data_IF_148117099271
#
_entry.id   IF_148117099271
#
_cell.length_a   1.000
_cell.length_b   1.000
_cell.length_c   1.000
_cell.angle_alpha   90.00
_cell.angle_beta   90.00
_cell.angle_gamma   90.00
#
_symmetry.space_group_name_H-M   'P 1'
#
loop_
_entity.id
_entity.type
_entity.pdbx_description
1 polymer ?
#
# COMPACT_ATOMS: atom_id res chain seq x y z
N UNK A 1 14.35 6.87 -17.06
CA UNK A 1 15.19 6.43 -16.18
C UNK A 1 14.60 7.51 -14.94
N UNK A 2 13.67 6.95 -14.37
CA UNK A 2 12.75 7.64 -12.54
C UNK A 2 12.78 6.87 -11.48
N UNK A 3 13.05 7.99 -10.46
CA UNK A 3 13.43 7.30 -8.79
C UNK A 3 12.98 8.11 -7.99
N UNK A 4 12.32 7.72 -7.70
CA UNK A 4 11.25 8.37 -6.56
C UNK A 4 12.30 8.42 -4.79
N UNK A 5 12.65 9.65 -4.60
CA UNK A 5 13.24 9.13 -2.97
C UNK A 5 12.50 9.39 -2.16
N UNK A 6 11.99 8.29 -1.57
CA UNK A 6 11.19 8.62 0.11
C UNK A 6 12.01 8.27 1.17
N UNK A 7 11.70 8.57 2.24
CA UNK A 7 12.31 8.41 3.51
C UNK A 7 14.09 8.46 3.42
N UNK A 8 14.84 9.00 2.37
CA UNK A 8 16.40 9.04 1.85
C UNK A 8 16.30 7.67 1.03
N UNK A 9 15.63 6.68 0.82
CA UNK A 9 15.61 5.67 0.41
C UNK A 9 15.92 6.11 -1.13
N UNK A 10 16.43 5.36 -1.95
CA UNK A 10 16.21 5.77 -3.46
C UNK A 10 15.21 4.21 -3.63
N UNK A 11 14.13 4.68 -3.76
CA UNK A 11 13.34 3.50 -4.49
C UNK A 11 13.37 3.44 -6.20
N UNK A 12 13.81 2.70 -6.68
CA UNK A 12 13.92 2.72 -8.38
C UNK A 12 12.47 1.76 -8.20
N UNK A 13 12.01 3.02 -8.88
CA UNK A 13 11.12 2.59 -9.92
C UNK A 13 11.58 2.49 -11.16
N UNK A 14 11.78 1.63 -11.35
CA UNK A 14 11.94 0.62 -12.41
C UNK A 14 11.29 0.58 -13.31
N UNK A 15 11.03 1.83 -14.37
CA UNK A 15 10.05 1.85 -15.92
C UNK A 15 11.26 0.65 -16.74
N UNK A 16 10.97 -0.09 -16.42
CA UNK A 16 11.11 -1.88 -17.22
C UNK A 16 10.55 -1.16 -18.52
N UNK A 17 10.88 -0.02 -19.09
CA UNK A 17 10.78 -0.24 -20.67
C UNK A 17 11.68 -1.87 -21.07
N UNK A 18 10.90 -3.02 -21.69
CA UNK A 18 11.35 -3.29 -22.70
C UNK A 18 12.68 -3.63 -23.43
N UNK A 19 12.86 -4.54 -22.36
CA UNK A 19 13.86 -5.65 -23.42
C UNK A 19 13.18 -6.81 -23.94
N UNK A 20 11.92 -6.28 -24.74
CA UNK A 20 11.56 -7.55 -25.23
C UNK A 20 12.47 -7.57 -26.94
N UNK A 21 13.48 -8.60 -26.37
CA UNK A 21 14.38 -8.97 -27.69
C UNK A 21 14.63 -10.62 -27.27
N UNK A 22 14.28 -11.55 -27.83
CA UNK A 22 14.48 -12.98 -28.06
C UNK A 22 15.08 -14.50 -26.67
N UNK A 23 14.35 -13.87 -26.28
CA UNK A 23 13.70 -15.80 -26.16
C UNK A 23 12.88 -16.54 -26.48
N UNK A 24 13.13 -17.62 -26.93
CA UNK A 24 11.86 -18.34 -28.00
C UNK A 24 10.52 -18.21 -26.97
N UNK A 25 9.67 -18.26 -26.87
CA UNK A 25 8.41 -18.32 -26.42
C UNK A 25 7.63 -19.46 -26.87
N UNK A 26 7.26 -20.59 -25.99
CA UNK A 26 6.25 -21.62 -26.22
C UNK A 26 5.26 -20.57 -25.42
N UNK A 27 4.43 -19.86 -26.23
CA UNK A 27 3.25 -19.18 -25.72
C UNK A 27 2.62 -19.81 -26.38
N UNK A 28 1.73 -20.56 -25.58
CA UNK A 28 0.22 -21.16 -26.81
C UNK A 28 -0.58 -20.00 -26.25
N UNK A 29 -0.89 -18.44 -26.62
CA UNK A 29 -2.11 -18.17 -25.84
C UNK A 29 -3.77 -19.19 -26.45
N UNK A 30 -4.38 -19.71 -25.66
CA UNK A 30 -5.29 -19.89 -25.45
C UNK A 30 -5.87 -18.56 -24.84
N UNK A 31 -7.70 -18.30 -25.90
CA UNK A 31 -8.02 -17.35 -25.67
C UNK A 31 -9.48 -18.17 -24.16
N UNK A 32 -8.67 -18.37 -22.98
CA UNK A 32 -9.61 -18.54 -21.83
C UNK A 32 -8.27 -17.98 -21.12
N UNK A 33 -9.11 -17.85 -19.68
CA UNK A 33 -7.83 -17.67 -18.35
C UNK A 33 -6.63 -18.97 -18.12
N UNK A 34 -5.80 -18.79 -18.15
CA UNK A 34 -4.74 -19.45 -18.21
C UNK A 34 -4.09 -19.26 -17.02
N UNK A 35 -3.45 -20.78 -16.62
CA UNK A 35 -2.91 -21.30 -15.00
C UNK A 35 -1.67 -21.51 -15.32
N UNK A 36 -1.20 -20.12 -15.68
CA UNK A 36 0.53 -19.98 -14.93
C UNK A 36 1.78 -20.13 -14.40
N UNK A 37 2.43 -21.16 -14.06
CA UNK A 37 3.11 -21.67 -12.72
C UNK A 37 4.83 -21.74 -13.50
N UNK A 38 5.40 -20.96 -12.56
CA UNK A 38 6.52 -20.58 -12.82
C UNK A 38 7.58 -21.95 -12.39
N UNK A 39 8.44 -21.78 -11.67
CA UNK A 39 9.74 -22.85 -11.15
C UNK A 39 10.49 -22.11 -10.43
N UNK A 40 11.47 -22.44 -9.43
CA UNK A 40 12.26 -22.66 -7.95
C UNK A 40 13.37 -21.25 -8.56
N UNK A 41 13.68 -20.90 -9.88
CA UNK A 41 14.44 -19.94 -10.47
C UNK A 41 13.71 -18.93 -10.57
N UNK A 42 14.68 -17.56 -11.04
CA UNK A 42 13.73 -15.72 -11.53
C UNK A 42 13.14 -16.29 -12.92
N UNK A 43 11.71 -15.95 -13.02
CA UNK A 43 11.14 -16.16 -13.89
C UNK A 43 10.22 -14.73 -14.70
N UNK A 44 10.22 -15.11 -15.33
CA UNK A 44 8.94 -13.73 -16.62
C UNK A 44 7.76 -14.57 -16.70
N UNK A 45 6.62 -13.93 -15.96
CA UNK A 45 4.89 -14.83 -16.03
C UNK A 45 4.29 -13.83 -16.54
N UNK A 46 4.33 -13.73 -17.76
CA UNK A 46 2.81 -12.53 -18.57
C UNK A 46 1.79 -13.30 -18.64
N UNK A 47 0.64 -13.07 -18.04
CA UNK A 47 -0.90 -13.43 -18.34
C UNK A 47 -1.28 -12.86 -19.48
N UNK A 48 -2.62 -12.73 -19.62
CA UNK A 48 -3.36 -12.94 -21.21
C UNK A 48 -4.00 -11.60 -20.56
N UNK A 49 -4.99 -11.50 -22.12
CA UNK A 49 -6.53 -10.52 -21.35
C UNK A 49 -7.29 -10.82 -20.87
N UNK A 50 -7.45 -12.25 -20.22
CA UNK A 50 -8.53 -12.48 -19.59
C UNK A 50 -8.28 -13.13 -17.83
N UNK A 51 -9.00 -13.38 -17.24
CA UNK A 51 -8.74 -13.87 -15.85
C UNK A 51 -7.96 -15.02 -15.35
N UNK A 52 -6.56 -14.71 -15.18
CA UNK A 52 -5.60 -15.60 -15.37
C UNK A 52 -5.61 -15.85 -13.82
N UNK A 53 -5.03 -16.91 -13.63
CA UNK A 53 -4.00 -17.36 -12.58
C UNK A 53 -2.23 -17.73 -12.35
N UNK A 54 -1.58 -16.80 -11.66
CA UNK A 54 -0.05 -17.23 -11.92
C UNK A 54 0.65 -17.55 -10.43
N UNK A 55 1.82 -18.25 -10.30
CA UNK A 55 2.24 -18.97 -9.56
C UNK A 55 3.72 -18.30 -9.99
N UNK A 56 5.00 -17.53 -8.73
CA UNK A 56 5.97 -17.23 -9.13
C UNK A 56 6.70 -19.16 -8.63
N UNK A 57 6.43 -19.11 -7.27
CA UNK A 57 6.95 -20.17 -6.46
C UNK A 57 8.32 -19.59 -5.35
N UNK A 58 9.57 -20.24 -5.89
CA UNK A 58 10.99 -19.65 -5.53
C UNK A 58 11.32 -18.89 -6.53
N UNK A 59 12.33 -18.05 -6.12
CA UNK A 59 13.26 -17.00 -7.31
C UNK A 59 12.18 -15.89 -7.17
N UNK A 60 12.93 -14.56 -7.41
CA UNK A 60 12.69 -13.19 -8.01
C UNK A 60 12.17 -13.02 -9.22
N UNK A 61 10.90 -12.97 -9.02
CA UNK A 61 10.22 -13.27 -10.20
C UNK A 61 9.67 -12.07 -10.61
N UNK A 62 8.78 -11.86 -12.07
CA UNK A 62 8.24 -10.49 -12.71
C UNK A 62 6.93 -11.11 -13.29
N UNK A 63 5.77 -10.67 -12.35
CA UNK A 63 4.63 -10.99 -12.82
C UNK A 63 3.55 -10.00 -13.54
N UNK A 64 2.83 -10.33 -14.56
CA UNK A 64 1.87 -9.09 -15.16
C UNK A 64 0.62 -10.19 -15.41
N UNK A 65 -0.46 -9.53 -14.61
CA UNK A 65 -2.37 -9.59 -15.06
C UNK A 65 -2.11 -9.55 -16.75
N UNK A 66 -2.28 -8.42 -17.00
CA UNK A 66 -2.75 -7.34 -17.82
C UNK A 66 -4.00 -7.17 -17.69
N UNK A 67 -4.88 -7.42 -18.20
CA UNK A 67 -6.46 -7.69 -18.30
C UNK A 67 -7.07 -8.26 -17.60
N UNK A 68 -8.25 -8.32 -16.84
CA UNK A 68 -9.01 -9.46 -16.28
C UNK A 68 -9.20 -9.46 -14.59
N UNK A 69 -9.92 -10.33 -14.32
CA UNK A 69 -9.35 -10.42 -12.99
C UNK A 69 -8.45 -11.38 -12.53
N UNK A 70 -7.34 -11.01 -12.11
CA UNK A 70 -6.16 -11.95 -12.19
C UNK A 70 -6.47 -12.53 -10.39
N UNK A 71 -5.59 -13.45 -10.54
CA UNK A 71 -4.75 -14.06 -9.20
C UNK A 71 -3.66 -13.91 -9.10
N UNK A 72 -2.31 -13.42 -8.61
CA UNK A 72 -0.93 -13.35 -8.68
C UNK A 72 -0.52 -13.67 -7.02
N UNK A 73 -0.03 -14.78 -7.35
CA UNK A 73 0.95 -15.50 -6.38
C UNK A 73 2.66 -15.19 -6.28
N UNK A 74 3.03 -14.96 -5.54
CA UNK A 74 4.80 -14.18 -5.64
C UNK A 74 5.08 -15.99 -4.86
N UNK A 75 5.35 -16.07 -4.03
CA UNK A 75 5.21 -16.68 -2.73
C UNK A 75 6.99 -16.41 -1.81
N UNK A 76 8.33 -17.33 -2.32
CA UNK A 76 9.13 -16.92 -1.66
C UNK A 76 10.44 -16.07 -2.35
N UNK A 77 10.91 -14.99 -2.64
CA UNK A 77 11.50 -14.33 -3.17
C UNK A 77 11.12 -12.73 -3.67
N UNK A 78 11.99 -11.87 -4.03
CA UNK A 78 12.33 -10.78 -4.29
C UNK A 78 11.07 -10.23 -5.06
N UNK A 79 9.72 -10.28 -5.41
CA UNK A 79 8.98 -10.20 -6.59
C UNK A 79 8.32 -8.82 -7.21
N UNK A 80 8.48 -9.14 -8.41
CA UNK A 80 7.91 -7.40 -9.12
C UNK A 80 6.46 -8.30 -9.44
N UNK A 81 5.41 -7.69 -8.87
CA UNK A 81 3.74 -8.57 -9.39
C UNK A 81 3.77 -7.00 -9.91
N UNK A 82 2.46 -7.31 -11.37
CA UNK A 82 1.83 -5.90 -11.50
C UNK A 82 0.52 -6.93 -12.06
N UNK A 83 -0.86 -6.04 -11.29
CA UNK A 83 -1.97 -6.64 -11.91
C UNK A 83 -2.47 -6.23 -13.03
N UNK A 84 -2.41 -4.87 -13.55
CA UNK A 84 -2.52 -3.77 -14.35
C UNK A 84 -4.00 -3.76 -14.71
N UNK A 85 -5.24 -4.24 -15.18
CA UNK A 85 -6.47 -3.57 -14.93
C UNK A 85 -7.57 -4.47 -14.88
N UNK A 86 -8.16 -4.39 -14.01
CA UNK A 86 -9.54 -5.40 -13.38
C UNK A 86 -9.29 -5.55 -11.65
N UNK A 87 -10.32 -6.18 -10.92
CA UNK A 87 -10.51 -6.26 -9.74
C UNK A 87 -9.18 -7.53 -9.29
N UNK A 88 -8.28 -7.46 -8.81
CA UNK A 88 -7.24 -8.25 -9.15
C UNK A 88 -6.69 -8.68 -7.34
N UNK A 89 -6.44 -10.00 -7.78
CA UNK A 89 -5.98 -10.43 -6.21
C UNK A 89 -4.66 -10.80 -5.87
N UNK A 90 -3.78 -10.00 -5.28
CA UNK A 90 -2.32 -10.36 -5.23
C UNK A 90 -1.74 -10.53 -3.99
N UNK A 91 -0.89 -11.80 -3.71
CA UNK A 91 -0.25 -12.23 -2.53
C UNK A 91 1.40 -12.51 -3.13
N UNK A 92 1.96 -11.30 -2.58
CA UNK A 92 3.16 -10.93 -2.91
C UNK A 92 4.10 -12.04 -2.49
N UNK A 93 4.38 -12.61 -0.54
CA UNK A 93 4.78 -13.63 -0.35
C UNK A 93 5.85 -12.90 0.83
N UNK A 94 6.73 -13.76 0.68
CA UNK A 94 8.14 -14.09 1.81
C UNK A 94 9.08 -13.29 0.89
N UNK A 95 9.94 -12.59 1.66
CA UNK A 95 10.96 -11.62 1.53
C UNK A 95 10.46 -10.02 0.64
N UNK A 96 11.58 -9.33 0.03
CA UNK A 96 11.38 -7.88 -0.24
C UNK A 96 10.36 -7.53 -1.58
N UNK A 97 8.97 -7.30 -1.67
CA UNK A 97 8.34 -7.23 -2.71
C UNK A 97 8.03 -5.74 -3.74
N UNK A 98 7.79 -5.95 -4.84
CA UNK A 98 7.31 -4.52 -5.67
C UNK A 98 5.79 -4.82 -5.90
N UNK A 99 4.72 -4.93 -5.82
CA UNK A 99 3.63 -4.59 -6.04
C UNK A 99 2.55 -3.51 -6.66
N UNK A 100 2.24 -3.51 -7.77
CA UNK A 100 1.72 -2.73 -7.96
C UNK A 100 -0.06 -3.04 -8.75
N UNK A 101 -1.14 -2.91 -8.09
CA UNK A 101 -2.84 -3.06 -8.32
C UNK A 101 -2.91 -2.29 -9.83
N UNK A 102 -2.49 -1.46 -9.92
CA UNK A 102 -2.81 -0.33 -10.92
C UNK A 102 -4.04 0.08 -11.15
N UNK A 103 -5.24 -0.72 -11.97
CA UNK A 103 -6.85 -0.07 -11.83
C UNK A 103 -7.82 -1.04 -11.96
N UNK A 104 -8.74 -1.09 -11.68
CA UNK A 104 -9.56 -1.44 -10.44
C UNK A 104 -9.89 -2.01 -9.12
N UNK A 105 -10.68 -2.29 -8.40
CA UNK A 105 -10.81 -2.22 -7.24
C UNK A 105 -9.73 -3.86 -6.56
N UNK A 106 -8.40 -3.51 -6.02
CA UNK A 106 -7.47 -4.56 -6.07
C UNK A 106 -7.61 -4.82 -4.55
N UNK A 107 -7.34 -6.45 -4.18
CA UNK A 107 -6.80 -6.80 -3.16
C UNK A 107 -5.28 -7.38 -2.93
N UNK A 108 -4.59 -6.36 -2.10
CA UNK A 108 -3.20 -6.97 -2.01
C UNK A 108 -2.59 -7.35 -0.68
N UNK A 109 -1.90 -8.31 -0.74
CA UNK A 109 -0.96 -8.58 0.59
C UNK A 109 -0.06 -8.92 0.57
N UNK A 110 1.17 -7.72 0.59
CA UNK A 110 2.59 -7.40 0.87
C UNK A 110 3.19 -8.84 1.12
N UNK A 111 3.40 -9.36 2.49
CA UNK A 111 3.62 -10.42 3.33
C UNK A 111 4.35 -10.19 4.52
N UNK A 112 5.65 -10.87 4.24
CA UNK A 112 6.75 -10.40 5.34
C UNK A 112 7.54 -9.79 4.27
N UNK A 113 8.88 -9.38 5.49
CA UNK A 113 9.65 -8.00 4.85
C UNK A 113 9.22 -6.40 4.63
N UNK A 114 10.17 -6.22 3.95
CA UNK A 114 10.45 -4.63 3.56
C UNK A 114 9.60 -4.72 2.17
N UNK A 115 8.37 -4.27 1.93
CA UNK A 115 7.14 -4.21 0.71
C UNK A 115 7.40 -3.12 0.08
N UNK A 116 7.03 -2.68 -1.12
CA UNK A 116 6.83 -1.51 -2.04
C UNK A 116 5.39 -1.67 -2.64
N UNK A 117 4.33 -1.67 -2.04
CA UNK A 117 2.89 -1.75 -2.62
C UNK A 117 2.28 -0.08 -3.08
N UNK A 118 1.28 -0.60 -4.13
CA UNK A 118 0.64 0.76 -4.30
C UNK A 118 -0.80 0.07 -5.20
N UNK A 119 -1.92 0.74 -4.47
CA UNK A 119 -3.09 0.12 -5.22
C UNK A 119 -3.39 0.53 -6.60
N UNK A 120 -2.99 2.16 -6.77
CA UNK A 120 -3.07 3.13 -7.79
C UNK A 120 -4.70 3.76 -7.92
N UNK A 121 -5.46 2.97 -8.56
CA UNK A 121 -6.84 3.51 -9.19
C UNK A 121 -7.74 2.55 -9.06
N UNK A 122 -8.88 2.80 -7.71
CA UNK A 122 -9.85 1.77 -7.60
C UNK A 122 -10.11 2.15 -6.09
N UNK A 123 -10.90 1.46 -5.28
CA UNK A 123 -11.00 1.49 -3.90
C UNK A 123 -10.40 -0.06 -3.30
N UNK A 124 -8.98 -0.13 -3.29
CA UNK A 124 -7.92 -0.88 -2.74
C UNK A 124 -8.14 -1.24 -1.59
N UNK A 125 -8.05 -2.75 -1.30
CA UNK A 125 -7.78 -2.89 0.28
C UNK A 125 -6.25 -3.89 0.48
N UNK A 126 -5.52 -2.99 0.97
CA UNK A 126 -4.08 -3.19 0.86
C UNK A 126 -3.78 -3.91 2.16
N UNK A 127 -2.76 -4.78 2.67
CA UNK A 127 -2.18 -5.10 3.89
C UNK A 127 -0.83 -5.10 3.63
N UNK A 128 0.46 -4.55 3.66
CA UNK A 128 1.22 -4.48 4.12
C UNK A 128 2.09 -5.91 4.15
N UNK A 129 1.79 -6.16 6.00
CA UNK A 129 2.15 -7.26 6.68
C UNK A 129 2.78 -7.54 7.79
N UNK A 130 4.47 -7.86 7.76
CA UNK A 130 5.61 -7.80 8.47
C UNK A 130 6.51 -7.53 7.90
N UNK A 131 7.18 -6.28 8.18
CA UNK A 131 8.48 -5.47 7.85
C UNK A 131 8.16 -3.78 7.82
N UNK A 132 9.31 -3.06 7.36
CA UNK A 132 8.75 -1.82 7.72
C UNK A 132 8.08 -0.92 5.77
N UNK A 133 7.00 -1.50 5.99
CA UNK A 133 6.17 -1.36 4.43
C UNK A 133 6.24 0.02 4.04
N UNK A 134 5.98 -0.06 2.89
CA UNK A 134 6.00 1.25 2.02
C UNK A 134 4.12 1.05 1.22
N UNK A 135 3.33 1.67 1.60
CA UNK A 135 2.18 1.43 1.09
C UNK A 135 1.49 3.06 0.62
N UNK A 136 1.01 3.05 -0.85
CA UNK A 136 0.18 3.80 -1.16
C UNK A 136 -0.66 3.90 -1.90
N UNK A 137 -1.91 4.05 -1.60
CA UNK A 137 -3.57 3.89 -2.13
C UNK A 137 -3.57 4.90 -3.33
N UNK A 138 -2.90 5.86 -3.51
CA UNK A 138 -3.43 6.63 -4.30
C UNK A 138 -4.89 6.92 -4.87
N UNK A 139 -5.19 6.51 -6.14
CA UNK A 139 -6.80 6.97 -6.23
C UNK A 139 -8.26 6.40 -6.22
N UNK A 140 -8.94 6.49 -4.98
CA UNK A 140 -10.06 5.70 -4.56
C UNK A 140 -10.80 6.18 -3.11
N UNK A 141 -11.08 5.09 -2.59
CA UNK A 141 -11.25 4.93 -1.34
C UNK A 141 -10.89 3.64 -0.68
N UNK A 142 -9.53 3.90 -0.05
CA UNK A 142 -8.79 2.79 -0.12
C UNK A 142 -8.86 2.39 1.88
N UNK A 143 -8.71 1.00 1.45
CA UNK A 143 -8.70 0.45 2.65
C UNK A 143 -7.12 -0.34 3.11
N UNK A 144 -6.19 0.50 3.60
CA UNK A 144 -4.92 0.36 4.60
C UNK A 144 -4.82 -0.48 5.46
N UNK A 145 -4.32 -1.34 5.82
CA UNK A 145 -3.16 -1.79 6.82
C UNK A 145 -1.76 -2.11 6.82
N UNK A 146 -1.01 -1.32 7.37
CA UNK A 146 0.49 -1.73 7.53
C UNK A 146 0.68 -2.90 8.59
N UNK A 147 -0.03 -3.35 9.54
CA UNK A 147 0.19 -4.45 10.27
C UNK A 147 1.35 -4.70 11.15
N UNK A 148 2.42 -4.94 10.86
CA UNK A 148 3.60 -4.92 11.99
C UNK A 148 4.74 -4.26 11.41
N UNK A 149 5.53 -3.65 12.10
CA UNK A 149 6.80 -2.64 11.43
C UNK A 149 6.62 -1.44 11.72
N UNK A 150 7.52 -0.73 11.33
CA UNK A 150 7.16 0.88 11.06
C UNK A 150 7.15 1.34 10.02
N UNK A 151 5.34 1.56 9.75
CA UNK A 151 5.19 1.68 7.89
C UNK A 151 4.89 3.02 7.16
N UNK A 152 5.21 3.03 6.46
CA UNK A 152 4.72 4.18 6.14
C UNK A 152 3.47 4.16 4.67
N UNK A 153 1.92 4.90 5.57
CA UNK A 153 1.16 4.95 4.29
C UNK A 153 0.57 6.09 4.08
N UNK A 154 0.32 5.78 2.49
CA UNK A 154 -0.27 7.65 2.22
C UNK A 154 -1.46 6.82 1.73
N UNK A 155 -2.52 7.49 1.59
CA UNK A 155 -4.10 7.43 1.35
C UNK A 155 -3.97 8.50 -0.49
N UNK A 156 -3.92 9.12 0.02
CA UNK A 156 -3.62 9.86 -1.16
C UNK A 156 -4.70 10.84 -1.73
N UNK A 157 -5.60 10.11 -2.72
CA UNK A 157 -6.85 10.88 -2.94
C UNK A 157 -8.42 10.34 -2.76
N UNK A 158 -9.15 10.09 -1.90
CA UNK A 158 -10.12 9.67 -1.63
C UNK A 158 -10.54 9.68 -0.13
N UNK A 159 -11.56 8.74 0.31
CA UNK A 159 -11.60 9.02 1.82
C UNK A 159 -11.48 7.83 2.32
N UNK A 160 -10.41 7.68 2.55
CA UNK A 160 -9.58 6.86 3.12
C UNK A 160 -9.61 6.45 4.45
N UNK A 161 -9.05 4.88 4.63
CA UNK A 161 -8.88 4.40 5.95
C UNK A 161 -7.62 3.59 5.91
N UNK A 162 -6.79 4.21 7.09
CA UNK A 162 -5.43 4.21 7.20
C UNK A 162 -5.19 3.42 8.57
N UNK A 163 -4.49 2.43 8.96
CA UNK A 163 -4.24 1.81 10.17
C UNK A 163 -3.37 1.32 10.06
N UNK A 164 -1.93 2.09 10.77
CA UNK A 164 -0.84 1.05 11.18
C UNK A 164 -0.18 0.22 12.03
N UNK A 165 -1.60 -0.05 12.91
CA UNK A 165 -1.55 -1.26 14.08
C UNK A 165 -0.04 -1.81 14.82
N UNK A 166 0.81 -1.77 14.55
CA UNK A 166 2.33 -2.20 15.59
C UNK A 166 3.41 -1.76 15.13
N UNK A 167 3.80 -0.49 15.58
CA UNK A 167 5.34 0.39 15.24
C UNK A 167 5.17 0.92 15.25
N UNK A 168 6.46 2.19 15.11
CA UNK A 168 6.47 3.41 14.91
C UNK A 168 6.10 3.99 13.43
N UNK A 169 4.82 4.21 13.48
CA UNK A 169 4.16 4.31 12.14
C UNK A 169 3.83 5.93 11.50
N UNK A 170 3.66 6.15 9.76
CA UNK A 170 3.89 7.27 9.19
C UNK A 170 2.79 7.10 8.40
N UNK A 171 1.11 7.44 8.66
CA UNK A 171 0.67 7.74 8.04
C UNK A 171 0.06 9.42 7.66
N UNK A 172 -0.46 8.93 6.28
CA UNK A 172 -0.80 10.37 5.44
C UNK A 172 -2.47 10.03 4.82
N UNK A 173 -3.45 10.97 5.12
CA UNK A 173 -4.35 10.95 4.26
C UNK A 173 -4.17 11.77 3.00
N UNK A 174 -3.81 12.39 3.07
CA UNK A 174 -3.23 14.13 1.88
C UNK A 174 -4.79 14.46 1.78
N UNK A 175 -5.56 13.77 0.79
CA UNK A 175 -7.02 14.83 0.62
C UNK A 175 -8.34 14.12 0.03
N UNK A 176 -9.21 14.21 1.01
CA UNK A 176 -10.40 13.24 1.33
C UNK A 176 -10.87 13.59 2.60
N UNK A 177 -11.76 12.88 3.19
CA UNK A 177 -12.41 12.54 4.66
C UNK A 177 -11.28 11.09 5.40
N UNK A 178 -10.46 11.18 5.78
CA UNK A 178 -9.84 10.55 6.24
C UNK A 178 -9.86 9.98 7.32
N UNK A 179 -9.86 8.25 7.40
CA UNK A 179 -10.42 7.96 9.07
C UNK A 179 -8.70 7.59 9.10
N UNK A 180 -7.97 7.65 10.30
CA UNK A 180 -6.02 7.18 9.95
C UNK A 180 -6.26 6.73 11.86
N UNK A 181 -5.79 6.19 11.72
CA UNK A 181 -5.48 5.11 13.22
C UNK A 181 -3.88 4.79 12.77
N UNK A 182 -3.25 5.23 14.28
CA UNK A 182 -1.55 4.69 14.25
C UNK A 182 -1.56 3.69 15.20
N UNK A 183 -2.26 3.17 16.37
CA UNK A 183 -1.90 2.04 16.42
C UNK A 183 -1.76 1.55 18.04
N UNK A 184 0.06 1.03 17.82
CA UNK A 184 0.27 0.91 19.18
C UNK A 184 1.94 1.36 18.56
N UNK A 185 2.91 1.91 19.66
CA UNK A 185 4.12 2.90 18.81
C UNK A 185 3.66 3.88 19.06
N UNK A 186 4.91 4.92 18.67
CA UNK A 186 5.40 6.29 18.46
C UNK A 186 4.73 6.87 17.20
N UNK A 187 3.89 6.59 17.08
CA UNK A 187 3.15 7.33 15.86
C UNK A 187 3.10 8.63 14.52
N UNK A 188 2.87 9.10 13.75
CA UNK A 188 2.71 10.09 13.04
C UNK A 188 1.75 10.44 12.37
N UNK A 189 0.34 10.61 12.33
CA UNK A 189 -0.09 10.62 11.63
C UNK A 189 -0.89 12.30 11.22
N UNK A 190 -0.90 12.08 9.78
CA UNK A 190 -1.49 13.90 8.98
C UNK A 190 -2.74 13.12 8.34
N UNK A 191 -3.91 14.27 8.26
CA UNK A 191 -5.30 14.24 7.73
C UNK A 191 -4.90 14.80 6.43
N UNK A 192 -4.82 16.04 6.49
CA UNK A 192 -4.65 17.06 4.87
C UNK A 192 -5.04 17.42 4.63
N UNK A 193 -6.21 17.83 3.59
CA UNK A 193 -6.96 18.22 3.20
C UNK A 193 -8.43 17.45 3.41
N UNK A 194 -9.49 18.06 4.13
CA UNK A 194 -10.88 17.34 4.57
C UNK A 194 -11.07 17.27 6.03
N UNK A 195 -11.94 16.51 6.02
CA UNK A 195 -12.45 16.42 7.71
C UNK A 195 -11.80 15.47 7.87
N UNK A 196 -11.14 15.05 8.74
CA UNK A 196 -10.31 14.09 9.15
C UNK A 196 -10.82 13.48 10.37
N UNK A 197 -10.68 12.05 10.41
CA UNK A 197 -10.74 11.48 12.15
C UNK A 197 -9.61 11.41 12.20
N UNK A 198 -8.52 11.48 13.33
CA UNK A 198 -7.22 10.79 13.47
C UNK A 198 -7.42 10.43 15.22
N UNK A 199 -6.62 9.13 15.09
CA UNK A 199 -6.78 7.95 16.33
C UNK A 199 -5.71 7.73 16.84
N UNK A 200 -4.89 8.40 17.56
CA UNK A 200 -3.37 8.47 18.14
C UNK A 200 -3.44 6.56 18.34
N UNK A 201 -3.74 6.46 19.48
CA UNK A 201 -3.53 4.74 20.22
C UNK A 201 -2.98 4.63 21.23
N UNK A 202 -1.60 4.10 21.42
CA UNK A 202 -0.97 3.55 22.35
C UNK A 202 0.15 4.21 22.08
N UNK A 203 0.68 4.84 23.35
CA UNK A 203 2.79 5.39 23.29
C UNK A 203 2.27 6.93 23.04
N UNK A 204 3.09 7.04 22.70
CA UNK A 204 3.29 9.21 22.38
C UNK A 204 3.09 9.25 21.17
N UNK A 205 1.96 9.62 20.69
CA UNK A 205 1.80 9.98 19.62
C UNK A 205 1.90 12.07 18.95
N UNK A 206 2.06 11.88 17.28
CA UNK A 206 2.05 13.02 17.21
C UNK A 206 0.93 13.40 15.78
N UNK A 207 -0.01 14.30 15.76
CA UNK A 207 -1.10 14.15 14.97
C UNK A 207 -1.42 15.76 14.64
N UNK A 208 -1.50 15.84 13.27
CA UNK A 208 -2.16 16.58 12.49
C UNK A 208 -3.27 16.71 11.52
N UNK A 209 -4.34 17.33 11.65
CA UNK A 209 -5.41 17.64 11.09
C UNK A 209 -4.95 18.07 9.62
N UNK A 210 -4.21 19.29 9.64
CA UNK A 210 -4.23 20.09 8.24
C UNK A 210 -5.31 20.68 7.95
N UNK A 211 -6.24 21.25 7.06
CA UNK A 211 -6.85 21.93 6.64
C UNK A 211 -8.74 21.17 6.51
N UNK A 212 -9.69 21.61 7.54
CA UNK A 212 -11.12 20.99 7.21
C UNK A 212 -11.21 21.35 9.40
N UNK A 213 -11.88 20.28 9.35
CA UNK A 213 -12.85 20.05 10.43
C UNK A 213 -12.62 18.90 10.84
N UNK A 214 -11.62 18.85 12.24
CA UNK A 214 -10.67 17.75 11.87
C UNK A 214 -10.81 17.36 13.67
N UNK A 215 -11.06 15.75 13.71
CA UNK A 215 -11.11 15.28 15.01
C UNK A 215 -10.05 14.73 15.36
N UNK A 216 -9.80 14.77 16.79
CA UNK A 216 -8.53 14.10 17.07
C UNK A 216 -8.75 13.49 18.62
N UNK A 217 -8.48 12.18 18.44
CA UNK A 217 -8.48 10.82 19.65
C UNK A 217 -7.27 10.86 19.85
N UNK A 218 -6.34 10.78 20.73
CA UNK A 218 -5.42 11.01 21.05
C UNK A 218 -5.22 9.37 21.36
N UNK A 219 -5.35 8.84 22.42
CA UNK A 219 -5.61 7.47 23.12
C UNK A 219 -4.83 7.58 24.76
N UNK A 220 -3.99 7.16 24.75
CA UNK A 220 -2.80 7.02 25.57
C UNK A 220 -1.62 7.01 25.74
N UNK A 221 -1.00 7.94 26.02
CA UNK A 221 0.27 8.52 26.04
C UNK A 221 0.71 10.23 26.24
N UNK A 222 1.53 10.47 25.74
CA UNK A 222 1.88 12.02 25.74
C UNK A 222 1.95 12.54 24.08
N UNK A 223 0.65 12.67 23.90
CA UNK A 223 0.22 12.50 22.85
C UNK A 223 0.20 14.65 22.48
N UNK A 224 0.71 14.63 20.91
CA UNK A 224 0.72 16.18 20.51
C UNK A 224 -0.33 16.42 19.46
N UNK A 225 -1.19 17.45 19.59
CA UNK A 225 -1.61 18.43 18.39
C UNK A 225 -1.05 19.30 17.80
N UNK A 226 -0.50 18.93 16.56
CA UNK A 226 0.10 20.06 15.93
C UNK A 226 -0.12 21.58 15.71
N UNK A 227 -1.86 20.98 15.22
CA UNK A 227 -2.25 22.16 14.46
C UNK A 227 -3.58 22.31 14.97
N UNK A 228 -4.28 22.18 16.11
CA UNK A 228 -5.21 22.41 16.75
C UNK A 228 -6.24 23.73 16.21
N UNK A 229 -7.33 23.38 15.54
CA UNK A 229 -7.69 25.19 15.63
C UNK A 229 -9.65 25.04 15.22
N UNK A 230 -10.02 25.18 16.81
CA UNK A 230 -11.43 25.05 17.12
C UNK A 230 -12.21 26.00 15.99
N UNK A 231 -12.14 27.06 16.12
CA UNK A 231 -12.76 28.39 14.82
C UNK A 231 -12.89 27.74 13.64
N UNK A 232 -11.75 26.56 13.28
CA UNK A 232 -12.09 25.57 11.92
C UNK A 232 -13.33 24.73 12.15
N UNK A 233 -13.60 24.35 13.52
CA UNK A 233 -14.43 23.65 13.26
C UNK A 233 -13.91 22.11 14.26
N UNK A 234 -12.62 21.82 14.49
CA UNK A 234 -11.74 21.01 14.87
C UNK A 234 -12.28 20.37 16.67
N UNK A 235 -12.28 19.41 16.57
CA UNK A 235 -12.44 19.00 17.47
C UNK A 235 -11.16 18.08 18.36
N UNK A 236 -11.61 18.04 20.07
CA UNK A 236 -10.50 16.89 20.69
C UNK A 236 -11.07 16.42 21.30
N UNK A 237 -10.70 15.16 22.05
CA UNK A 237 -11.04 14.69 22.98
C UNK A 237 -9.84 15.03 24.43
N UNK A 238 -10.38 14.82 26.06
CA UNK A 238 -9.42 15.04 26.74
C UNK A 238 -8.21 14.88 27.15
N UNK A 239 -7.83 13.75 26.04
CA UNK A 239 -6.54 12.98 26.54
C UNK A 239 -5.92 13.29 25.53
N UNK A 240 -5.97 14.82 24.73
CA UNK A 240 -5.21 15.29 23.63
C UNK A 240 -4.38 16.38 24.34
N UNK A 241 -3.03 16.93 24.14
CA UNK A 241 -2.09 18.14 24.62
C UNK A 241 -2.30 18.54 23.27
N UNK A 242 -2.29 20.06 23.83
CA UNK A 242 -1.84 21.11 22.72
C UNK A 242 -0.37 21.38 23.15
N UNK A 243 -0.19 22.25 21.60
CA UNK A 243 1.26 22.52 21.46
C UNK A 243 1.10 24.18 20.55
#
# INVERSE_FOLDING_TARGET
MYYKIINGKKIFVALIAVIMAALSPAVISSAWADNIVGSDDDDILPGTNDDDSIWGLDGDDVMWGKSGEDNLYGHDGDDNIIGNSGDDFILAGDDEDIVEGNGGDDTIYGGRKTDVIQGNSGEDDITGGKGNDIIEGNRGNDFIFGSRGDDWIGGNRGNDWLYGEKGDDKLKGFAGKDNIAGGSGDDRLSGGKGNDKLFGGKDDDVLRGGSGADKFDCGSGDDIILDYHPSRGDTKKSNCEDF
#
